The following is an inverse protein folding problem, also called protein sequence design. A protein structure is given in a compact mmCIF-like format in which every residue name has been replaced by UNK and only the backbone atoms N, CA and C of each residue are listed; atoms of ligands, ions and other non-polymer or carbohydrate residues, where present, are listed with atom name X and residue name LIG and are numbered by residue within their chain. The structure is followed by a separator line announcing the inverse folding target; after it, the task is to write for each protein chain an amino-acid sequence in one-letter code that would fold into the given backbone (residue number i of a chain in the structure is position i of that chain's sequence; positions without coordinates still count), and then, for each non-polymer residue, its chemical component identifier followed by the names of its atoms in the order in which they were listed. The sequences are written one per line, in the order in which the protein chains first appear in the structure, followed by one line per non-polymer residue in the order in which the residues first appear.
data_IF_633217590538
#
_entry.id   IF_633217590538
#
_cell.length_a   1.000
_cell.length_b   1.000
_cell.length_c   1.000
_cell.angle_alpha   90.00
_cell.angle_beta   90.00
_cell.angle_gamma   90.00
#
_symmetry.space_group_name_H-M   'P 1'
#
loop_
_entity.id
_entity.type
_entity.pdbx_description
1 polymer ?
#
# COMPACT_ATOMS: atom_id res chain seq x y z
N UNK A 1 35.41 -7.49 -10.44
CA UNK A 1 35.92 -6.06 -11.75
C UNK A 1 36.17 -6.46 -13.17
N UNK A 2 34.57 -5.82 -13.60
CA UNK A 2 34.26 -5.85 -15.33
C UNK A 2 35.70 -5.62 -16.32
N UNK A 3 36.09 -6.63 -17.12
CA UNK A 3 36.87 -6.65 -18.33
C UNK A 3 36.02 -5.41 -19.53
N UNK A 4 36.44 -4.01 -19.69
CA UNK A 4 36.03 -3.85 -20.81
C UNK A 4 35.76 -4.48 -22.33
N UNK A 5 34.36 -4.38 -22.90
CA UNK A 5 34.37 -4.85 -24.38
C UNK A 5 34.20 -3.61 -25.70
N UNK A 6 34.18 -4.67 -26.33
CA UNK A 6 34.46 -3.09 -27.54
C UNK A 6 32.59 -2.79 -27.81
N UNK A 7 31.82 -4.09 -27.70
CA UNK A 7 30.38 -4.36 -27.79
C UNK A 7 29.45 -4.07 -27.03
N UNK A 8 30.06 -3.25 -26.02
CA UNK A 8 29.39 -2.87 -24.29
C UNK A 8 29.89 -1.20 -23.61
N UNK A 9 28.85 -0.76 -24.05
CA UNK A 9 28.65 0.58 -22.82
C UNK A 9 28.66 0.08 -21.75
N UNK A 10 29.21 0.57 -20.75
CA UNK A 10 28.70 1.04 -19.18
C UNK A 10 28.18 2.35 -18.94
N UNK A 11 26.41 2.05 -19.16
CA UNK A 11 25.41 3.14 -18.92
C UNK A 11 25.82 4.29 -17.49
N UNK A 12 25.34 3.32 -16.23
CA UNK A 12 25.24 3.61 -15.22
C UNK A 12 25.61 2.68 -14.25
N UNK A 13 26.52 2.92 -12.80
CA UNK A 13 26.68 2.15 -11.51
C UNK A 13 25.37 2.71 -10.60
N UNK A 14 24.63 1.10 -10.54
CA UNK A 14 23.16 0.78 -9.76
C UNK A 14 23.77 0.47 -8.41
N UNK A 15 22.91 1.70 -7.11
CA UNK A 15 23.54 1.44 -6.01
C UNK A 15 21.88 0.67 -5.19
N UNK A 16 22.56 -0.26 -4.48
CA UNK A 16 20.97 -0.65 -3.67
C UNK A 16 20.66 -0.01 -2.76
N UNK A 17 18.86 -0.01 -2.69
CA UNK A 17 18.36 0.72 -1.76
C UNK A 17 18.24 0.27 -0.49
N UNK A 18 18.33 0.27 0.92
CA UNK A 18 18.31 -0.04 2.06
C UNK A 18 16.67 0.03 3.04
N UNK A 19 16.20 -1.01 3.05
CA UNK A 19 14.75 -1.12 3.27
C UNK A 19 15.06 -1.69 4.94
N UNK A 20 14.50 -0.73 5.50
CA UNK A 20 14.40 -1.59 6.76
C UNK A 20 13.17 -1.86 7.40
N UNK A 21 12.90 -2.78 8.72
CA UNK A 21 11.66 -2.88 8.95
C UNK A 21 10.82 -1.92 8.65
N UNK A 22 8.87 -2.50 8.51
CA UNK A 22 8.15 -1.41 8.03
C UNK A 22 8.10 -0.54 6.84
N UNK A 23 9.19 -0.61 5.87
CA UNK A 23 9.68 -0.09 4.79
C UNK A 23 9.26 -1.55 3.96
N UNK A 24 9.23 -0.96 2.47
CA UNK A 24 9.32 -1.08 1.68
C UNK A 24 9.49 -0.41 0.17
N UNK A 25 10.19 -0.71 -1.27
CA UNK A 25 10.35 -0.21 -2.24
C UNK A 25 8.57 -0.30 -3.22
N UNK A 26 8.87 0.61 -3.61
CA UNK A 26 7.63 1.04 -4.79
C UNK A 26 8.63 0.69 -6.51
N UNK A 27 8.52 -0.47 -6.76
CA UNK A 27 9.20 -0.15 -8.32
C UNK A 27 8.06 -0.30 -9.57
N UNK A 28 8.14 0.52 -10.48
CA UNK A 28 8.18 0.43 -11.98
C UNK A 28 8.67 -0.45 -12.82
N UNK A 29 7.96 -1.15 -13.96
CA UNK A 29 8.21 -2.21 -14.35
C UNK A 29 8.71 -1.13 -15.94
N UNK A 30 10.21 -0.87 -16.42
CA UNK A 30 10.48 0.15 -17.37
C UNK A 30 9.85 -0.98 -19.03
N UNK A 31 9.97 -2.00 -19.22
CA UNK A 31 9.25 -2.73 -19.85
C UNK A 31 8.84 -4.30 -19.59
N UNK A 32 8.48 -5.06 -20.35
CA UNK A 32 7.51 -6.22 -20.00
C UNK A 32 8.67 -6.94 -19.24
N UNK A 33 9.28 -7.93 -18.11
CA UNK A 33 9.97 -8.59 -17.33
C UNK A 33 9.57 -9.41 -16.39
N UNK A 34 10.38 -10.78 -16.01
CA UNK A 34 9.60 -11.13 -15.38
C UNK A 34 10.70 -10.52 -13.55
N UNK A 35 9.72 -10.27 -12.72
CA UNK A 35 10.25 -9.70 -11.52
C UNK A 35 11.10 -10.99 -10.65
N UNK A 36 11.56 -10.54 -9.52
CA UNK A 36 12.23 -11.67 -8.70
C UNK A 36 11.89 -12.23 -8.37
N UNK A 37 10.12 -12.37 -7.81
CA UNK A 37 9.62 -13.36 -7.38
C UNK A 37 8.92 -13.83 -8.46
N UNK A 38 9.13 -14.08 -9.33
CA UNK A 38 9.05 -14.79 -11.03
C UNK A 38 7.54 -14.40 -11.64
N UNK A 39 7.24 -13.25 -11.17
CA UNK A 39 5.92 -12.85 -11.97
C UNK A 39 5.99 -11.98 -12.89
N UNK A 40 5.42 -11.83 -13.79
CA UNK A 40 5.38 -12.07 -15.05
C UNK A 40 4.66 -10.19 -14.85
N UNK A 41 5.52 -8.96 -15.52
CA UNK A 41 4.89 -8.02 -15.10
C UNK A 41 5.11 -6.68 -16.49
N UNK A 42 3.94 -6.10 -16.71
CA UNK A 42 3.76 -5.47 -18.34
C UNK A 42 4.57 -3.88 -17.95
N UNK A 43 4.32 -3.35 -19.10
CA UNK A 43 4.82 -2.23 -19.04
C UNK A 43 4.67 -0.84 -18.40
N UNK A 44 5.30 -0.57 -17.39
CA UNK A 44 4.37 0.44 -16.63
C UNK A 44 3.72 -0.02 -15.23
N UNK A 45 3.72 -1.37 -15.29
CA UNK A 45 3.17 -2.10 -13.98
C UNK A 45 3.96 -1.26 -12.40
N UNK A 46 3.23 -1.57 -11.41
CA UNK A 46 4.27 -0.70 -9.77
C UNK A 46 3.20 -2.40 -9.15
N UNK A 47 4.58 -2.37 -8.62
CA UNK A 47 4.41 -3.36 -7.28
C UNK A 47 5.68 -2.74 -6.40
N UNK A 48 4.93 -3.44 -5.24
CA UNK A 48 6.01 -3.46 -3.95
C UNK A 48 6.78 -4.43 -3.75
N UNK A 49 8.21 -4.09 -3.38
CA UNK A 49 9.00 -5.04 -2.54
C UNK A 49 9.29 -4.70 -1.45
N UNK A 50 8.86 -5.80 -0.27
CA UNK A 50 8.52 -5.55 1.51
C UNK A 50 9.97 -6.61 1.86
N UNK A 51 10.89 -6.75 1.06
CA UNK A 51 12.11 -7.72 1.31
C UNK A 51 13.46 -7.00 2.25
N UNK A 52 13.40 -6.99 3.52
CA UNK A 52 14.26 -6.07 4.53
C UNK A 52 15.35 -6.82 4.26
N UNK A 53 16.85 -5.39 4.07
CA UNK A 53 18.15 -5.28 3.73
C UNK A 53 18.18 -4.79 2.56
N UNK A 54 18.96 -4.99 1.35
CA UNK A 54 19.72 -4.05 -0.09
C UNK A 54 18.77 -4.86 -0.41
N UNK A 55 18.03 -4.16 -1.18
CA UNK A 55 17.36 -4.54 -2.11
C UNK A 55 18.30 -3.86 -3.48
N UNK A 56 18.45 -4.39 -4.42
CA UNK A 56 19.71 -4.19 -5.85
C UNK A 56 18.31 -4.15 -6.97
N UNK A 57 18.34 -3.23 -8.10
CA UNK A 57 16.91 -3.25 -9.06
C UNK A 57 17.65 -4.26 -10.00
N UNK A 58 16.42 -4.80 -10.76
CA UNK A 58 17.00 -5.46 -11.78
C UNK A 58 16.98 -4.02 -12.96
N UNK A 59 17.47 -4.54 -14.42
CA UNK A 59 17.83 -3.76 -15.13
C UNK A 59 16.58 -2.87 -15.96
N UNK A 60 15.26 -3.55 -15.91
CA UNK A 60 14.11 -2.67 -16.24
C UNK A 60 13.41 -2.33 -14.96
N UNK A 61 14.02 -2.73 -14.14
CA UNK A 61 13.17 -1.79 -12.56
C UNK A 61 13.28 -0.86 -12.37
N UNK A 62 12.58 0.22 -12.53
CA UNK A 62 12.40 1.28 -11.42
C UNK A 62 12.38 1.80 -10.20
N UNK A 63 13.67 2.48 -9.56
CA UNK A 63 12.71 2.51 -8.28
C UNK A 63 12.44 3.96 -8.42
N UNK A 64 10.68 3.99 -7.58
CA UNK A 64 9.82 5.45 -8.00
C UNK A 64 10.41 5.72 -6.82
N UNK A 65 9.88 4.97 -5.51
CA UNK A 65 9.96 5.49 -4.18
C UNK A 65 10.22 4.63 -3.02
N UNK A 66 10.60 4.72 -1.64
CA UNK A 66 10.07 3.93 -0.43
C UNK A 66 9.56 4.60 0.32
N UNK A 67 8.31 3.77 0.38
CA UNK A 67 6.96 3.82 1.04
C UNK A 67 7.51 3.24 2.88
N UNK A 68 6.62 3.79 3.57
CA UNK A 68 6.87 3.49 5.20
C UNK A 68 5.78 3.60 5.40
N UNK A 69 5.38 2.11 6.46
CA UNK A 69 4.22 1.92 7.36
C UNK A 69 4.01 2.94 8.01
N UNK A 70 2.45 2.45 8.54
CA UNK A 70 1.49 3.53 9.46
C UNK A 70 1.52 2.65 10.81
N UNK A 71 1.70 3.23 11.78
CA UNK A 71 1.88 2.44 12.69
C UNK A 71 0.34 2.97 13.26
N UNK A 72 -0.34 1.89 13.74
CA UNK A 72 -2.00 1.75 14.12
C UNK A 72 -1.80 1.77 15.70
N UNK A 73 -2.94 2.32 15.95
CA UNK A 73 -3.30 1.95 17.51
C UNK A 73 -5.10 1.93 17.79
N UNK A 74 -5.15 1.72 19.30
CA UNK A 74 -6.53 1.38 19.27
C UNK A 74 -7.20 2.47 19.44
N UNK A 75 -6.72 3.89 18.98
CA UNK A 75 -6.90 5.23 19.03
C UNK A 75 -7.42 5.75 17.66
N UNK A 76 -6.16 5.07 16.51
CA UNK A 76 -5.91 5.18 15.01
C UNK A 76 -6.27 4.71 14.08
N UNK A 77 -7.07 4.69 13.21
CA UNK A 77 -7.04 3.53 12.07
C UNK A 77 -6.84 4.47 10.73
N UNK A 78 -6.65 3.62 9.65
CA UNK A 78 -6.08 4.30 8.82
C UNK A 78 -7.11 3.92 7.54
N UNK A 79 -7.53 5.30 6.82
CA UNK A 79 -8.26 5.21 5.69
C UNK A 79 -8.05 5.02 4.58
N UNK A 80 -8.35 4.16 3.79
CA UNK A 80 -8.15 3.76 2.34
C UNK A 80 -8.87 3.66 1.83
N UNK A 81 -8.94 4.44 -0.03
CA UNK A 81 -9.76 3.93 -1.03
C UNK A 81 -8.42 3.15 -2.19
N UNK A 82 -9.52 2.20 -2.58
CA UNK A 82 -8.93 1.73 -3.35
C UNK A 82 -8.75 2.34 -5.19
N UNK A 83 -7.74 2.29 -5.67
CA UNK A 83 -7.58 3.36 -6.80
C UNK A 83 -7.89 2.24 -8.19
N UNK A 84 -8.60 0.75 -7.88
CA UNK A 84 -9.02 0.20 -8.69
C UNK A 84 -9.54 -1.36 -8.00
N UNK A 85 -9.96 -2.49 -9.16
CA UNK A 85 -10.25 -3.65 -8.56
C UNK A 85 -9.38 -4.64 -7.89
N UNK A 86 -9.17 -5.12 -6.61
CA UNK A 86 -7.78 -5.82 -6.45
C UNK A 86 -8.64 -6.76 -5.22
N UNK A 87 -7.61 -7.61 -4.89
CA UNK A 87 -7.62 -8.36 -3.69
C UNK A 87 -6.30 -7.49 -2.76
N UNK A 88 -7.14 -7.26 -1.60
CA UNK A 88 -6.07 -6.56 -0.50
C UNK A 88 -5.19 -7.46 0.10
N UNK A 89 -4.41 -7.42 1.46
CA UNK A 89 -3.07 -8.04 1.69
C UNK A 89 -4.31 -8.93 2.76
N UNK A 90 -5.45 -8.79 3.08
CA UNK A 90 -6.33 -9.34 3.84
C UNK A 90 -7.00 -10.32 3.27
N UNK A 91 -7.13 -10.49 1.62
CA UNK A 91 -7.91 -11.55 1.07
C UNK A 91 -9.27 -10.91 0.76
N UNK A 92 -9.45 -9.63 0.95
CA UNK A 92 -10.65 -9.06 0.49
C UNK A 92 -10.54 -8.53 -0.64
N UNK A 93 -11.94 -8.62 -1.06
CA UNK A 93 -12.00 -8.11 -2.80
C UNK A 93 -12.65 -6.50 -2.51
N UNK A 94 -11.55 -5.49 -3.18
CA UNK A 94 -11.93 -4.58 -3.01
C UNK A 94 -12.09 -3.89 -4.49
N UNK A 95 -13.23 -2.74 -4.80
CA UNK A 95 -13.55 -2.82 -6.25
C UNK A 95 -13.32 -1.18 -6.05
N UNK A 96 -13.14 -0.45 -7.21
CA UNK A 96 -12.59 0.68 -7.27
C UNK A 96 -13.13 1.67 -7.08
N UNK A 97 -12.61 2.51 -5.83
CA UNK A 97 -13.21 3.85 -5.21
C UNK A 97 -13.98 3.04 -3.88
N UNK A 98 -13.92 2.06 -3.77
CA UNK A 98 -14.25 1.58 -2.53
C UNK A 98 -13.47 2.26 -1.48
N UNK A 99 -13.80 2.37 -0.44
CA UNK A 99 -13.08 2.91 1.08
C UNK A 99 -13.68 1.94 2.04
N UNK A 100 -12.31 1.86 3.07
CA UNK A 100 -12.16 1.27 4.00
C UNK A 100 -11.55 1.70 5.26
N UNK A 101 -11.34 1.67 6.45
CA UNK A 101 -11.08 1.53 7.40
C UNK A 101 -9.80 0.41 7.29
N UNK A 102 -8.66 0.46 7.81
CA UNK A 102 -7.58 -0.72 8.88
C UNK A 102 -7.46 -0.18 10.12
N UNK A 103 -7.36 -1.23 11.03
CA UNK A 103 -7.68 -1.07 12.64
C UNK A 103 -6.41 -1.64 12.67
N UNK A 104 -5.48 -1.64 14.58
CA UNK A 104 -4.47 -1.60 15.10
C UNK A 104 -4.96 -3.22 14.99
N UNK A 105 -6.21 -4.25 15.46
CA UNK A 105 -6.20 -5.00 15.34
C UNK A 105 -6.03 -5.97 14.44
N UNK A 106 -6.33 -5.75 13.51
CA UNK A 106 -5.91 -6.09 12.18
C UNK A 106 -4.77 -6.17 11.56
N UNK A 107 -3.82 -5.55 11.88
CA UNK A 107 -2.11 -5.04 11.88
C UNK A 107 -1.63 -3.57 12.55
N UNK A 108 -0.51 -4.15 13.56
CA UNK A 108 -0.18 -2.97 14.55
C UNK A 108 0.70 -2.18 13.71
N UNK A 109 0.82 -2.17 12.14
CA UNK A 109 2.16 -1.37 11.39
C UNK A 109 0.93 -2.00 9.96
N UNK A 110 0.90 -1.01 8.95
CA UNK A 110 0.21 -1.06 7.80
C UNK A 110 1.45 -0.26 6.48
N UNK A 111 1.86 -1.17 5.60
CA UNK A 111 2.10 -0.34 4.26
C UNK A 111 1.06 -0.78 3.22
N UNK A 112 0.29 0.60 2.74
CA UNK A 112 -0.51 0.87 1.87
C UNK A 112 0.27 0.18 0.42
N UNK A 113 -0.44 -0.37 -0.03
CA UNK A 113 -0.13 -1.19 -1.57
C UNK A 113 -0.23 -0.08 -2.44
N UNK A 114 0.06 -0.53 -3.77
CA UNK A 114 -0.03 0.47 -5.09
C UNK A 114 -1.27 0.49 -5.29
N UNK A 115 -2.31 0.08 -5.03
CA UNK A 115 -3.56 0.13 -5.47
C UNK A 115 -4.38 1.10 -4.44
N UNK A 116 -3.51 1.46 -3.48
CA UNK A 116 -4.44 1.69 -2.34
C UNK A 116 -3.56 3.07 -1.98
N UNK A 117 -4.79 3.81 -2.17
CA UNK A 117 -4.86 5.25 -1.71
C UNK A 117 -4.74 5.61 -0.18
N UNK A 118 -4.40 6.65 0.36
CA UNK A 118 -4.07 6.90 2.03
C UNK A 118 -5.20 8.01 1.78
N UNK A 119 -6.39 8.24 2.22
CA UNK A 119 -6.83 9.04 2.43
C UNK A 119 -6.76 10.18 3.97
N UNK A 120 -6.89 9.51 4.77
CA UNK A 120 -6.21 10.31 6.21
C UNK A 120 -6.30 8.86 7.09
N UNK A 121 -5.72 9.38 8.15
CA UNK A 121 -6.03 9.13 9.42
C UNK A 121 -7.16 9.35 10.56
N UNK A 122 -7.74 8.59 10.62
CA UNK A 122 -9.04 8.07 11.56
C UNK A 122 -8.76 8.18 13.06
N UNK A 123 -8.97 9.39 13.91
CA UNK A 123 -8.99 9.12 15.43
C UNK A 123 -10.78 8.37 15.82
N UNK A 124 -10.29 7.37 17.05
CA UNK A 124 -11.60 6.85 17.10
C UNK A 124 -12.22 7.89 17.94
N UNK A 125 -13.60 7.80 18.02
CA UNK A 125 -14.19 8.64 18.65
C UNK A 125 -14.99 7.91 19.95
N UNK A 126 -14.20 8.48 21.47
CA UNK A 126 -15.19 8.00 22.43
C UNK A 126 -16.34 8.96 23.36
N UNK A 127 -16.93 8.28 23.23
CA UNK A 127 -18.22 8.71 24.63
C UNK A 127 -18.07 8.70 26.08
N UNK A 128 -18.24 9.65 26.69
CA UNK A 128 -18.09 8.88 28.04
C UNK A 128 -19.96 8.99 28.65
N UNK A 129 -19.83 8.59 29.84
CA UNK A 129 -20.93 8.23 30.56
C UNK A 129 -22.33 9.23 30.35
N UNK A 130 -21.84 10.39 29.96
CA UNK A 130 -23.13 11.50 29.95
C UNK A 130 -22.97 12.23 28.51
N UNK A 131 -22.73 11.10 27.78
CA UNK A 131 -22.05 11.81 26.37
C UNK A 131 -23.09 10.51 24.97
N UNK A 132 -23.78 11.42 24.09
CA UNK A 132 -24.33 10.37 22.86
C UNK A 132 -23.75 11.04 21.68
N UNK A 133 -23.66 10.18 20.77
CA UNK A 133 -23.60 10.34 19.28
C UNK A 133 -25.09 10.79 18.10
N UNK A 134 -24.62 10.84 17.23
CA UNK A 134 -25.88 10.89 16.32
C UNK A 134 -24.81 10.41 14.80
N UNK A 135 -25.32 9.03 14.78
CA UNK A 135 -24.03 8.86 13.29
C UNK A 135 -25.22 9.22 11.98
N UNK A 136 -24.92 9.70 10.74
CA UNK A 136 -25.39 10.11 10.05
C UNK A 136 -25.26 9.01 8.73
N UNK A 137 -26.19 8.17 8.21
CA UNK A 137 -25.58 7.53 6.69
C UNK A 137 -25.13 6.36 7.56
N UNK A 138 -25.58 5.71 8.66
CA UNK A 138 -24.54 4.85 8.97
C UNK A 138 -24.29 3.43 8.24
N UNK A 139 -23.24 2.73 8.23
CA UNK A 139 -23.16 1.69 7.48
C UNK A 139 -23.47 0.64 7.74
N UNK A 140 -24.40 -0.09 6.55
CA UNK A 140 -25.45 -1.24 7.17
C UNK A 140 -24.61 -2.36 6.95
N UNK A 141 -25.01 -3.87 6.75
CA UNK A 141 -23.93 -4.94 7.27
C UNK A 141 -23.68 -5.93 5.78
N UNK A 142 -24.10 -5.07 4.62
CA UNK A 142 -23.65 -4.79 3.66
C UNK A 142 -22.75 -4.29 2.77
N UNK A 143 -21.58 -3.39 3.73
CA UNK A 143 -20.93 -2.74 4.19
C UNK A 143 -21.03 -1.37 3.04
N UNK A 144 -22.15 -0.86 3.31
CA UNK A 144 -23.07 0.30 2.07
C UNK A 144 -23.41 1.46 3.09
N UNK A 145 -23.26 2.83 2.98
CA UNK A 145 -23.69 3.97 3.72
C UNK A 145 -25.49 3.84 3.67
N UNK A 146 -25.97 3.59 4.41
CA UNK A 146 -27.77 4.03 4.81
C UNK A 146 -28.01 5.48 4.24
N UNK A 147 -27.92 6.25 3.04
CA UNK A 147 -28.43 7.51 2.68
C UNK A 147 -29.58 7.80 3.12
N UNK A 148 -29.42 9.14 4.02
CA UNK A 148 -30.86 9.57 4.94
C UNK A 148 -31.16 8.99 6.31
N UNK A 149 -30.56 7.85 6.86
CA UNK A 149 -30.95 7.35 7.89
C UNK A 149 -29.25 8.12 9.26
N UNK A 150 -30.16 8.18 10.59
CA UNK A 150 -29.67 7.82 11.40
C UNK A 150 -29.44 7.20 12.19
N UNK A 151 -28.28 7.02 13.28
CA UNK A 151 -28.54 5.73 14.18
C UNK A 151 -27.76 6.41 15.16
N UNK A 152 -28.51 6.43 16.60
CA UNK A 152 -28.52 6.60 17.85
C UNK A 152 -26.96 6.09 18.61
#
# INVERSE_FOLDING_TARGET
TYLPRKEVSVEEQIKAVILKPNEAVRLRAKKEMVDRDGIARETGEEWLNRTIGSYLPLAYEEVVSTVKAYVLTDKKALHLRALGTFIDSFKHKRLNGEEWLVYARDAETYIPDVFEEVVGVVAVTVLNSRQYAVIIDPVGSDGKPQLGKKKL
#
